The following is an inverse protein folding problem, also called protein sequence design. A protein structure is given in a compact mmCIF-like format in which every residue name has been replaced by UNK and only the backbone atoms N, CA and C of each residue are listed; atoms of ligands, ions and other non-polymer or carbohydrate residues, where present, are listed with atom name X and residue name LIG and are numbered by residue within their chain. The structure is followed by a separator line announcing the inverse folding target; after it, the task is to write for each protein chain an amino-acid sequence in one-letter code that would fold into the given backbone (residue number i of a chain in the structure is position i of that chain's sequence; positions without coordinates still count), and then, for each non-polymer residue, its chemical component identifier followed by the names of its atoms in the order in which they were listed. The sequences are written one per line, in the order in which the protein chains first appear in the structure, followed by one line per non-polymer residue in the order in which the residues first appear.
data_IF_046357320829
#
_entry.id   IF_046357320829
#
_cell.length_a   1.000
_cell.length_b   1.000
_cell.length_c   1.000
_cell.angle_alpha   90.00
_cell.angle_beta   90.00
_cell.angle_gamma   90.00
#
_symmetry.space_group_name_H-M   'P 1'
#
loop_
_entity.id
_entity.type
_entity.pdbx_description
1 polymer ?
#
# COMPACT_ATOMS: atom_id res chain seq x y z
N UNK A 1 -22.68 -51.89 44.17
CA UNK A 1 -22.01 -50.64 44.35
C UNK A 1 -21.11 -50.46 43.17
N UNK A 2 -21.82 -49.03 42.23
CA UNK A 2 -21.84 -48.39 40.88
C UNK A 2 -20.73 -47.54 40.73
N UNK A 3 -19.22 -47.59 40.38
CA UNK A 3 -18.36 -46.37 39.99
C UNK A 3 -19.07 -45.44 39.33
N UNK A 4 -19.19 -44.55 39.85
CA UNK A 4 -19.36 -43.13 39.06
C UNK A 4 -17.78 -43.07 38.36
N UNK A 5 -18.28 -42.07 37.11
CA UNK A 5 -17.21 -42.05 35.99
C UNK A 5 -16.77 -40.33 36.63
N UNK A 6 -15.48 -40.36 36.69
CA UNK A 6 -14.70 -38.88 37.03
C UNK A 6 -14.46 -38.22 35.82
N UNK A 7 -15.07 -36.95 35.52
CA UNK A 7 -14.46 -36.05 34.62
C UNK A 7 -13.87 -35.69 34.19
N UNK A 8 -13.10 -36.37 32.82
CA UNK A 8 -11.80 -35.57 32.29
C UNK A 8 -12.38 -34.30 32.27
N UNK A 9 -11.21 -33.47 32.80
CA UNK A 9 -10.90 -31.82 32.66
C UNK A 9 -10.17 -31.77 31.76
N UNK A 10 -11.30 -31.52 30.29
CA UNK A 10 -10.45 -30.95 29.07
C UNK A 10 -9.98 -29.56 29.13
N UNK A 11 -8.02 -29.81 29.22
CA UNK A 11 -7.71 -28.57 29.14
C UNK A 11 -7.81 -27.32 27.46
N UNK A 12 -8.66 -26.53 27.45
CA UNK A 12 -8.44 -25.63 26.71
C UNK A 12 -7.10 -25.08 26.35
N UNK A 13 -6.93 -25.24 24.62
CA UNK A 13 -5.81 -24.52 24.58
C UNK A 13 -5.63 -22.85 24.40
N UNK A 14 -5.45 -22.19 25.80
CA UNK A 14 -5.23 -20.59 26.02
C UNK A 14 -3.98 -20.46 25.80
N UNK A 15 -3.06 -21.20 26.45
CA UNK A 15 -1.26 -21.24 25.81
C UNK A 15 -1.01 -20.97 24.35
N UNK A 16 -1.66 -21.59 23.68
CA UNK A 16 -1.26 -21.15 22.38
C UNK A 16 -1.39 -19.95 21.61
N UNK A 17 -2.54 -19.44 22.38
CA UNK A 17 -2.84 -18.10 21.55
C UNK A 17 -2.16 -16.75 22.09
N UNK A 18 -1.89 -17.11 23.53
CA UNK A 18 -0.88 -16.29 24.00
C UNK A 18 0.79 -16.47 23.03
N UNK A 19 0.89 -17.50 22.99
CA UNK A 19 2.50 -17.53 22.31
C UNK A 19 2.48 -16.79 20.95
N UNK A 20 0.92 -16.96 20.02
CA UNK A 20 0.77 -16.72 18.87
C UNK A 20 0.80 -15.10 19.29
N UNK A 21 0.60 -14.23 19.91
CA UNK A 21 -0.02 -13.23 19.72
C UNK A 21 1.69 -12.66 20.68
N UNK A 22 2.16 -12.89 21.32
CA UNK A 22 3.73 -13.16 21.78
C UNK A 22 4.63 -12.82 20.75
N UNK A 23 4.67 -13.44 19.49
CA UNK A 23 5.16 -14.13 18.60
C UNK A 23 5.12 -12.92 17.45
N UNK A 24 4.42 -12.50 16.99
CA UNK A 24 3.49 -11.31 15.98
C UNK A 24 4.05 -9.99 17.00
N UNK A 25 3.88 -9.26 18.46
CA UNK A 25 4.80 -8.64 19.15
C UNK A 25 6.02 -8.43 18.85
N UNK A 26 6.68 -9.59 19.02
CA UNK A 26 8.15 -9.80 19.05
C UNK A 26 8.44 -9.60 16.94
N UNK A 27 8.02 -10.18 16.74
CA UNK A 27 8.12 -10.10 14.84
C UNK A 27 7.98 -8.23 14.86
N UNK A 28 6.77 -7.62 15.30
CA UNK A 28 6.85 -6.25 15.33
C UNK A 28 7.83 -5.20 16.03
N UNK A 29 8.36 -5.47 17.06
CA UNK A 29 9.00 -5.12 17.33
C UNK A 29 10.73 -5.46 16.52
N UNK A 30 10.69 -6.58 16.34
CA UNK A 30 12.01 -6.99 15.42
C UNK A 30 12.07 -6.03 14.37
N UNK A 31 11.25 -5.99 13.59
CA UNK A 31 11.19 -5.09 12.91
C UNK A 31 11.27 -3.60 12.97
N UNK A 32 11.02 -3.05 13.50
CA UNK A 32 10.97 -1.49 14.48
C UNK A 32 12.54 -1.51 14.82
N UNK A 33 13.09 -2.74 15.20
CA UNK A 33 14.81 -2.60 15.48
C UNK A 33 15.33 -2.61 14.04
N UNK A 34 15.38 -3.21 13.54
CA UNK A 34 15.69 -3.75 12.14
C UNK A 34 15.70 -2.16 11.06
N UNK A 35 14.55 -1.15 11.41
CA UNK A 35 14.54 -0.43 10.99
C UNK A 35 14.89 0.70 11.71
N UNK A 36 15.28 0.81 13.11
CA UNK A 36 16.81 1.54 14.00
C UNK A 36 17.84 1.40 13.64
N UNK A 37 18.22 0.17 13.16
CA UNK A 37 19.53 -0.50 12.89
C UNK A 37 19.49 0.12 11.68
N UNK A 38 18.83 0.16 10.65
CA UNK A 38 19.05 1.32 9.15
C UNK A 38 19.41 2.32 9.36
N UNK A 39 18.70 3.18 10.45
CA UNK A 39 18.45 4.24 10.51
C UNK A 39 20.14 4.41 11.17
N UNK A 40 20.45 4.25 12.27
CA UNK A 40 21.53 4.61 13.59
C UNK A 40 22.40 3.41 12.59
N UNK A 41 22.84 2.96 11.67
CA UNK A 41 24.27 2.49 11.57
C UNK A 41 25.53 2.77 10.67
N UNK A 42 26.40 2.67 11.41
CA UNK A 42 27.93 3.18 11.45
C UNK A 42 27.69 3.37 9.90
N UNK A 43 28.40 5.09 9.77
CA UNK A 43 29.38 5.76 8.53
C UNK A 43 30.36 4.44 8.58
N UNK A 44 31.01 3.52 7.96
CA UNK A 44 31.80 2.72 7.53
C UNK A 44 32.14 2.36 5.94
N UNK A 45 32.94 3.60 5.70
CA UNK A 45 33.33 3.36 4.29
C UNK A 45 33.77 2.10 3.66
N UNK A 46 32.44 1.63 2.49
CA UNK A 46 32.93 1.18 1.44
C UNK A 46 31.74 0.92 0.81
N UNK A 47 31.60 1.75 -0.20
CA UNK A 47 30.55 2.05 -1.49
C UNK A 47 30.55 0.35 -2.28
N UNK A 48 29.70 -0.10 -2.33
CA UNK A 48 29.19 -0.74 -3.86
C UNK A 48 28.71 0.06 -4.70
N UNK A 49 29.24 0.98 -5.19
CA UNK A 49 29.18 1.33 -6.55
C UNK A 49 27.99 0.71 -7.07
N UNK A 50 26.57 0.57 -6.72
CA UNK A 50 25.51 0.25 -7.78
C UNK A 50 25.65 1.48 -8.99
N UNK A 51 26.19 1.55 -9.54
CA UNK A 51 26.13 2.14 -10.94
C UNK A 51 24.35 2.13 -11.53
N UNK A 52 23.79 3.00 -11.40
CA UNK A 52 22.37 2.68 -12.39
C UNK A 52 22.50 3.06 -13.51
N UNK A 53 22.80 2.53 -14.43
CA UNK A 53 23.17 2.85 -15.80
C UNK A 53 21.99 3.63 -16.28
N UNK A 54 22.30 4.54 -16.44
CA UNK A 54 21.11 4.81 -17.51
C UNK A 54 20.84 4.64 -18.65
N UNK A 55 19.17 4.06 -18.91
CA UNK A 55 18.62 3.48 -19.99
C UNK A 55 19.51 4.05 -21.37
N UNK A 56 19.36 3.54 -22.25
CA UNK A 56 20.13 4.39 -23.67
C UNK A 56 18.88 5.01 -24.01
N UNK A 57 19.22 6.54 -24.13
CA UNK A 57 18.29 7.19 -25.07
C UNK A 57 18.00 6.44 -26.28
N UNK A 58 16.84 5.96 -26.72
CA UNK A 58 16.41 5.59 -28.07
C UNK A 58 16.29 6.75 -28.81
N UNK A 59 17.16 7.04 -29.91
CA UNK A 59 16.76 7.84 -31.16
C UNK A 59 15.83 7.50 -31.89
N UNK A 60 14.98 8.55 -31.83
CA UNK A 60 13.61 7.75 -33.06
C UNK A 60 14.63 7.84 -34.46
N UNK A 61 14.48 7.08 -35.53
CA UNK A 61 14.22 6.88 -36.49
C UNK A 61 13.47 7.64 -37.10
N UNK A 62 14.19 9.02 -37.87
CA UNK A 62 13.25 9.92 -39.26
C UNK A 62 12.97 8.86 -40.36
N UNK A 63 11.06 9.28 -40.57
CA UNK A 63 10.57 8.47 -41.40
C UNK A 63 11.08 8.92 -42.92
N UNK A 64 11.45 8.39 -43.61
CA UNK A 64 11.43 8.12 -45.11
C UNK A 64 10.47 7.20 -45.52
N UNK A 65 9.47 7.60 -46.35
CA UNK A 65 7.98 7.24 -46.87
C UNK A 65 8.80 6.36 -48.07
N UNK A 66 8.38 5.04 -48.77
CA UNK A 66 8.15 4.54 -49.73
C UNK A 66 6.59 4.06 -49.93
N UNK A 67 5.79 4.17 -51.25
CA UNK A 67 4.57 4.52 -51.39
C UNK A 67 3.75 3.02 -51.05
N UNK A 68 2.53 3.12 -51.23
CA UNK A 68 1.69 1.93 -50.76
C UNK A 68 1.51 0.56 -52.28
N UNK A 69 1.57 -0.50 -51.15
CA UNK A 69 0.88 -1.71 -52.15
C UNK A 69 0.26 -1.92 -51.06
N UNK A 70 -1.03 -2.25 -51.92
CA UNK A 70 -2.13 -2.30 -51.63
C UNK A 70 -2.66 -4.03 -51.22
N UNK A 71 -3.18 -3.87 -50.14
CA UNK A 71 -3.60 -5.60 -49.31
C UNK A 71 -5.12 -5.70 -49.33
N UNK A 72 -5.94 -6.03 -49.65
CA UNK A 72 -7.31 -6.21 -49.07
C UNK A 72 -7.36 -7.19 -48.30
N UNK A 73 -8.29 -6.97 -47.02
CA UNK A 73 -8.18 -7.68 -45.93
C UNK A 73 -9.71 -7.56 -45.76
N UNK A 74 -10.53 -8.78 -45.85
CA UNK A 74 -11.85 -8.92 -45.60
C UNK A 74 -12.52 -8.52 -45.03
N UNK A 75 -13.51 -7.88 -45.23
CA UNK A 75 -15.01 -7.12 -43.99
C UNK A 75 -14.68 -8.42 -43.15
N UNK A 76 -14.91 -8.01 -42.16
CA UNK A 76 -15.68 -8.74 -40.87
C UNK A 76 -14.97 -8.14 -39.51
N UNK A 77 -14.69 -7.17 -39.13
CA UNK A 77 -14.39 -6.92 -37.47
C UNK A 77 -15.55 -5.78 -37.00
N UNK A 78 -16.20 -6.12 -36.35
CA UNK A 78 -17.36 -4.90 -35.46
C UNK A 78 -16.31 -3.81 -35.52
N UNK A 79 -16.20 -2.42 -35.99
CA UNK A 79 -15.81 -1.15 -35.32
C UNK A 79 -16.38 -0.91 -34.05
N UNK A 80 -15.15 -1.34 -33.09
CA UNK A 80 -15.61 -1.10 -32.06
C UNK A 80 -15.22 0.76 -31.73
N UNK A 81 -16.54 0.95 -31.50
CA UNK A 81 -17.00 2.57 -31.71
C UNK A 81 -15.83 3.50 -31.06
N UNK A 82 -15.12 4.53 -31.85
CA UNK A 82 -14.03 4.94 -30.84
C UNK A 82 -14.23 6.20 -30.37
N UNK A 83 -15.63 5.90 -29.62
CA UNK A 83 -15.94 7.43 -29.18
C UNK A 83 -16.79 7.67 -27.68
N UNK A 84 -16.51 6.63 -26.89
CA UNK A 84 -16.68 6.55 -25.54
C UNK A 84 -15.42 7.50 -24.68
N UNK A 85 -16.14 8.06 -23.68
CA UNK A 85 -15.00 8.73 -23.03
C UNK A 85 -14.53 7.67 -22.16
N UNK A 86 -13.21 7.49 -21.68
CA UNK A 86 -12.72 6.80 -21.08
C UNK A 86 -12.68 6.86 -19.75
N UNK A 87 -13.07 5.66 -18.66
CA UNK A 87 -13.84 5.94 -18.25
C UNK A 87 -12.83 6.48 -16.83
N UNK A 88 -13.20 6.96 -15.83
CA UNK A 88 -11.92 7.92 -14.90
C UNK A 88 -11.36 6.40 -13.83
N UNK A 89 -10.57 6.84 -13.99
CA UNK A 89 -8.92 5.60 -13.36
C UNK A 89 -9.48 5.35 -12.09
N UNK A 90 -9.36 4.28 -11.34
CA UNK A 90 -10.02 4.33 -9.46
C UNK A 90 -8.16 3.82 -9.05
N UNK A 91 -7.94 4.93 -7.70
CA UNK A 91 -6.94 4.67 -7.50
C UNK A 91 -7.19 4.29 -5.84
N UNK A 92 -6.66 3.39 -5.50
CA UNK A 92 -6.79 2.71 -4.34
C UNK A 92 -5.58 2.89 -3.52
N UNK A 93 -5.32 4.24 -2.45
CA UNK A 93 -4.11 3.86 -1.77
C UNK A 93 -4.20 3.38 -0.23
N UNK A 94 -2.95 2.86 -0.09
CA UNK A 94 -3.14 2.62 1.53
C UNK A 94 -2.35 3.56 2.17
N UNK A 95 -2.56 3.82 3.80
CA UNK A 95 -2.33 4.42 4.67
C UNK A 95 -1.17 4.26 5.33
N UNK A 96 -0.63 3.25 6.28
CA UNK A 96 -0.03 3.29 6.72
C UNK A 96 1.66 2.98 5.95
N UNK A 97 2.91 3.62 5.86
CA UNK A 97 4.04 3.11 5.62
C UNK A 97 3.34 3.90 4.38
N UNK A 98 2.83 4.10 3.55
CA UNK A 98 2.45 4.83 2.22
C UNK A 98 2.04 6.41 1.99
N UNK A 99 1.09 7.00 3.08
CA UNK A 99 0.90 8.01 2.96
C UNK A 99 1.77 8.69 4.02
N UNK A 100 1.21 8.09 4.66
CA UNK A 100 1.77 8.34 6.51
C UNK A 100 3.10 7.56 7.15
N UNK A 101 3.36 8.06 8.08
CA UNK A 101 4.00 6.87 8.71
C UNK A 101 3.32 7.53 10.56
N UNK A 102 2.79 6.49 10.93
CA UNK A 102 3.17 6.96 12.83
C UNK A 102 3.16 5.63 13.97
N UNK A 103 3.51 6.58 14.64
CA UNK A 103 4.37 5.80 16.17
C UNK A 103 3.79 6.37 16.92
N UNK A 104 3.69 5.08 18.12
CA UNK A 104 3.31 5.17 19.55
C UNK A 104 3.94 6.39 19.87
N UNK A 105 3.26 7.68 20.68
CA UNK A 105 4.11 8.79 21.04
C UNK A 105 5.23 8.31 22.45
N UNK A 106 4.60 7.43 22.91
CA UNK A 106 5.65 6.86 24.17
C UNK A 106 6.65 5.85 23.62
N UNK A 107 6.50 5.18 22.61
CA UNK A 107 7.47 4.39 21.89
C UNK A 107 8.42 5.18 21.13
N UNK A 108 8.57 6.71 20.52
CA UNK A 108 9.01 7.41 19.26
C UNK A 108 10.33 7.58 19.84
N UNK A 109 11.73 7.27 19.63
CA UNK A 109 12.85 7.64 19.64
C UNK A 109 12.96 9.17 19.82
N UNK A 110 13.53 10.40 20.70
CA UNK A 110 13.03 11.78 20.87
C UNK A 110 14.29 12.26 19.72
N UNK A 111 15.39 11.42 19.33
CA UNK A 111 15.91 12.19 18.11
C UNK A 111 15.50 11.82 16.33
N UNK A 112 14.87 10.63 16.56
CA UNK A 112 14.33 10.47 15.22
C UNK A 112 13.22 11.47 15.16
N UNK A 113 12.60 11.65 16.27
CA UNK A 113 11.39 13.00 15.91
C UNK A 113 11.89 14.20 15.86
N UNK A 114 12.77 14.51 16.32
CA UNK A 114 13.20 16.07 16.42
C UNK A 114 14.42 16.15 15.50
N UNK A 115 15.04 15.05 14.70
CA UNK A 115 15.59 14.97 13.03
C UNK A 115 14.60 15.38 12.00
N UNK A 116 13.13 14.32 11.99
CA UNK A 116 12.16 15.02 11.20
C UNK A 116 11.31 16.14 11.29
N UNK A 117 11.22 16.62 12.58
CA UNK A 117 10.70 18.23 12.46
C UNK A 117 11.33 18.88 12.03
N UNK A 118 12.98 18.83 12.81
CA UNK A 118 13.97 20.13 11.38
C UNK A 118 14.22 20.08 10.46
N UNK A 119 13.90 18.43 10.08
CA UNK A 119 14.15 18.71 8.54
C UNK A 119 12.91 18.94 7.78
N UNK A 120 11.87 20.00 8.11
CA UNK A 120 10.96 20.42 7.94
C UNK A 120 9.24 18.89 7.55
N UNK A 121 9.40 17.92 8.24
CA UNK A 121 8.41 16.98 8.13
C UNK A 121 7.07 17.50 8.66
N UNK A 122 5.84 17.33 7.94
CA UNK A 122 4.66 17.81 8.56
C UNK A 122 4.42 16.61 9.49
N UNK A 123 3.32 17.25 10.62
CA UNK A 123 3.52 16.10 11.44
C UNK A 123 2.44 16.85 12.83
N UNK A 124 1.66 15.79 13.22
CA UNK A 124 0.70 15.85 14.30
C UNK A 124 0.42 14.79 15.37
N UNK A 125 -0.38 14.99 16.47
CA UNK A 125 -0.57 14.01 17.04
C UNK A 125 -1.68 13.67 17.35
N UNK A 126 -2.69 12.43 17.11
CA UNK A 126 -3.87 11.54 17.69
C UNK A 126 -4.03 10.91 19.13
N UNK A 127 -5.04 11.50 19.17
CA UNK A 127 -5.95 10.63 20.41
C UNK A 127 -6.37 9.45 20.31
N UNK A 128 -5.90 8.17 20.24
CA UNK A 128 -6.63 7.23 19.63
C UNK A 128 -7.47 6.04 21.12
N UNK A 129 -8.86 5.87 20.66
CA UNK A 129 -9.05 4.71 21.85
C UNK A 129 -8.96 3.74 21.88
N UNK A 130 -8.35 3.06 22.40
CA UNK A 130 -7.90 1.68 22.56
C UNK A 130 -9.16 0.76 22.31
N UNK A 131 -9.31 -0.18 21.88
CA UNK A 131 -10.31 -1.31 22.40
C UNK A 131 -10.20 -1.91 23.38
N UNK A 132 -9.14 -1.99 24.04
CA UNK A 132 -8.49 -2.59 25.90
C UNK A 132 -9.40 -1.60 26.40
N UNK A 133 -10.07 -2.36 27.57
CA UNK A 133 -10.60 -1.66 28.84
C UNK A 133 -9.88 -1.68 29.84
N UNK A 134 -9.19 -0.73 30.30
CA UNK A 134 -8.56 -0.73 31.40
C UNK A 134 -9.17 -1.42 32.58
N UNK A 135 -8.65 -1.76 33.88
CA UNK A 135 -9.60 -2.61 34.77
C UNK A 135 -10.55 -2.58 35.53
N UNK A 136 -10.73 -0.70 35.47
CA UNK A 136 -11.60 0.36 35.53
C UNK A 136 -12.68 0.59 34.96
N UNK A 137 -12.31 -0.47 33.48
CA UNK A 137 -13.76 0.26 32.69
C UNK A 137 -13.29 1.17 31.66
N UNK A 138 -12.64 2.26 31.88
CA UNK A 138 -12.58 3.43 30.95
C UNK A 138 -11.16 3.11 30.05
N UNK A 139 -12.01 3.59 29.16
CA UNK A 139 -11.02 3.37 27.72
C UNK A 139 -9.36 3.74 27.72
N UNK A 140 -8.85 3.00 27.06
CA UNK A 140 -6.93 3.74 27.57
C UNK A 140 -7.11 4.39 26.50
N UNK A 141 -6.53 5.77 26.63
CA UNK A 141 -6.14 6.49 25.43
C UNK A 141 -4.38 6.73 25.40
N UNK A 142 -4.96 5.96 23.92
CA UNK A 142 -3.43 6.05 23.30
C UNK A 142 -3.05 7.50 22.11
N UNK A 143 -1.58 7.92 22.75
CA UNK A 143 -1.07 8.89 21.31
C UNK A 143 -0.24 8.50 20.68
N UNK A 144 -0.68 8.61 19.21
CA UNK A 144 0.01 8.45 18.25
C UNK A 144 0.66 9.53 17.62
N UNK A 145 1.37 9.89 17.03
CA UNK A 145 2.83 10.71 16.30
C UNK A 145 2.77 10.56 14.58
N UNK A 146 1.95 11.32 14.15
CA UNK A 146 1.95 10.72 12.39
C UNK A 146 2.62 11.65 12.08
N UNK A 147 3.25 11.54 11.12
CA UNK A 147 4.27 12.21 9.84
C UNK A 147 3.69 12.13 8.73
N UNK A 148 3.02 13.05 8.09
CA UNK A 148 3.29 13.15 6.41
C UNK A 148 4.18 12.85 5.03
N UNK A 149 3.79 12.32 4.47
CA UNK A 149 4.55 11.40 3.46
C UNK A 149 4.98 12.89 2.43
N UNK A 150 6.22 13.48 2.33
CA UNK A 150 6.47 14.97 1.37
C UNK A 150 6.19 14.72 0.39
N UNK A 151 4.69 15.56 0.17
CA UNK A 151 4.08 16.24 -1.39
C UNK A 151 3.09 15.87 -0.83
N UNK A 152 2.44 15.55 0.17
CA UNK A 152 1.05 14.36 0.25
C UNK A 152 0.27 14.88 -0.19
N UNK A 153 -0.16 16.42 0.37
CA UNK A 153 -1.58 17.46 0.15
C UNK A 153 -1.63 17.73 -1.66
N UNK A 154 -0.35 17.77 -1.77
CA UNK A 154 -0.05 17.96 -3.73
C UNK A 154 -0.14 16.47 -4.30
N UNK A 155 0.30 16.35 -4.33
CA UNK A 155 -0.21 14.63 -4.34
C UNK A 155 -1.54 14.19 -4.46
N UNK A 156 -2.33 14.21 -3.67
CA UNK A 156 -3.97 14.33 -3.30
C UNK A 156 -4.49 15.09 -4.27
N UNK A 157 -4.43 16.09 -4.29
CA UNK A 157 -4.88 17.29 -5.10
C UNK A 157 -4.46 16.84 -6.67
N UNK A 158 -3.49 16.95 -7.21
CA UNK A 158 -3.49 16.82 -8.32
C UNK A 158 -4.03 15.27 -8.93
N UNK A 159 -3.45 13.76 -8.02
CA UNK A 159 -4.43 13.08 -8.03
C UNK A 159 -6.06 12.82 -8.57
N UNK A 160 -6.50 13.77 -7.60
CA UNK A 160 -8.18 13.83 -7.93
C UNK A 160 -8.11 14.13 -8.80
N UNK A 161 -7.80 14.58 -9.74
CA UNK A 161 -8.28 15.81 -10.80
C UNK A 161 -8.53 15.02 -12.15
N UNK A 162 -7.59 13.86 -12.25
CA UNK A 162 -7.73 12.76 -13.24
C UNK A 162 -8.18 11.17 -12.33
N UNK A 163 -8.51 10.85 -11.65
CA UNK A 163 -8.73 9.68 -10.93
C UNK A 163 -9.61 9.87 -9.97
N UNK A 164 -10.44 9.00 -9.84
CA UNK A 164 -11.17 8.56 -8.63
C UNK A 164 -10.55 7.99 -7.01
N UNK A 165 -11.03 8.94 -5.99
CA UNK A 165 -9.72 8.44 -5.15
C UNK A 165 -10.69 7.66 -4.01
N UNK A 166 -9.67 6.69 -3.61
CA UNK A 166 -10.63 5.45 -2.71
C UNK A 166 -8.98 5.36 -1.52
N UNK A 167 -9.69 5.45 -0.23
CA UNK A 167 -8.56 5.29 0.60
C UNK A 167 -8.95 3.40 1.26
N UNK A 168 -7.93 2.80 1.38
CA UNK A 168 -8.31 1.00 1.58
C UNK A 168 -6.40 1.24 2.82
N UNK A 169 -7.37 0.86 3.95
CA UNK A 169 -5.95 0.28 5.14
C UNK A 169 -6.27 -0.66 5.97
N UNK A 170 -5.93 -1.38 6.18
CA UNK A 170 -5.76 -2.70 7.16
C UNK A 170 -5.69 -2.12 8.81
N UNK A 171 -5.38 -0.93 9.12
CA UNK A 171 -5.65 0.22 9.85
C UNK A 171 -7.63 -0.19 10.63
N UNK A 172 -7.49 -0.20 11.77
CA UNK A 172 -9.22 -0.34 12.48
C UNK A 172 -9.62 1.45 12.31
N UNK A 173 -11.11 1.32 12.18
CA UNK A 173 -11.52 2.84 11.73
C UNK A 173 -11.43 3.70 13.02
N UNK A 174 -11.30 3.39 14.21
CA UNK A 174 -11.12 4.06 15.10
C UNK A 174 -9.45 4.65 14.85
N UNK A 175 -8.64 4.55 14.56
CA UNK A 175 -7.17 4.83 14.65
C UNK A 175 -7.51 5.73 13.06
N UNK A 176 -7.68 5.05 11.51
CA UNK A 176 -7.88 5.38 10.64
C UNK A 176 -8.48 6.36 10.35
N UNK A 177 -9.96 7.06 10.83
CA UNK A 177 -10.54 7.89 10.61
C UNK A 177 -10.15 8.74 10.72
N UNK A 178 -10.10 9.40 11.89
CA UNK A 178 -9.18 10.59 12.24
C UNK A 178 -8.38 11.42 11.70
N UNK A 179 -7.33 10.07 11.82
CA UNK A 179 -6.37 10.07 10.91
C UNK A 179 -6.21 11.25 9.46
N UNK A 180 -7.24 9.95 8.38
CA UNK A 180 -7.50 10.75 7.15
C UNK A 180 -8.11 11.60 7.30
N UNK A 181 -9.12 12.03 7.98
CA UNK A 181 -10.09 13.44 8.17
C UNK A 181 -8.54 14.51 8.57
N UNK A 182 -7.68 14.43 8.92
CA UNK A 182 -6.47 15.22 9.08
C UNK A 182 -5.74 15.14 7.92
N UNK A 183 -5.82 14.59 6.78
CA UNK A 183 -4.98 14.62 6.03
C UNK A 183 -5.61 14.81 4.78
N UNK A 184 -6.84 14.84 5.05
CA UNK A 184 -7.88 14.58 3.61
C UNK A 184 -9.28 16.00 4.08
N UNK A 185 -8.64 17.15 4.38
CA UNK A 185 -9.61 17.99 4.66
C UNK A 185 -10.54 18.48 3.56
N UNK A 186 -10.12 18.40 2.38
CA UNK A 186 -10.78 18.83 1.12
C UNK A 186 -11.75 17.38 0.53
N UNK A 187 -12.19 16.36 1.72
CA UNK A 187 -12.84 14.92 1.41
C UNK A 187 -13.10 14.87 -0.20
N UNK A 188 -11.36 14.16 -0.43
CA UNK A 188 -11.35 14.21 -2.35
C UNK A 188 -11.28 12.33 -2.38
N UNK A 189 -11.40 11.49 -1.19
CA UNK A 189 -11.44 10.61 -0.93
C UNK A 189 -13.22 9.91 -1.07
N UNK A 190 -13.14 9.53 -2.11
CA UNK A 190 -14.88 8.99 -2.42
C UNK A 190 -15.42 7.71 -1.85
N UNK A 191 -14.37 7.05 -1.04
CA UNK A 191 -14.84 5.65 -0.41
C UNK A 191 -13.64 5.38 0.52
N UNK A 192 -13.98 4.94 1.82
CA UNK A 192 -12.80 4.76 2.68
C UNK A 192 -13.09 3.48 4.00
N UNK A 193 -12.19 2.43 3.28
CA UNK A 193 -12.53 1.17 3.44
C UNK A 193 -11.27 1.00 4.56
N UNK A 194 -11.81 -0.21 6.10
CA UNK A 194 -10.77 -0.36 6.92
C UNK A 194 -10.71 -1.92 6.78
N UNK A 195 -10.06 -2.32 8.02
CA UNK A 195 -9.63 -3.02 8.31
C UNK A 195 -10.80 -4.46 8.21
N UNK A 196 -11.79 -4.32 8.74
CA UNK A 196 -13.28 -5.18 8.28
C UNK A 196 -13.19 -5.47 7.28
N UNK A 197 -13.24 -4.81 6.04
CA UNK A 197 -13.25 -5.03 4.70
C UNK A 197 -12.23 -5.30 4.04
N UNK A 198 -11.18 -6.00 4.76
CA UNK A 198 -9.85 -6.69 4.18
C UNK A 198 -10.82 -8.33 4.48
N UNK A 199 -10.03 -8.93 3.63
CA UNK A 199 -10.39 -10.80 3.80
C UNK A 199 -8.91 -11.23 4.15
N UNK A 200 -9.15 -12.74 4.47
CA UNK A 200 -8.07 -13.06 5.36
C UNK A 200 -7.46 -14.20 3.84
N UNK A 201 -6.54 -14.58 3.11
CA UNK A 201 -6.21 -15.98 2.60
C UNK A 201 -5.21 -16.67 3.54
N UNK A 202 -4.89 -17.81 2.92
CA UNK A 202 -3.98 -19.01 3.31
C UNK A 202 -2.53 -18.36 3.30
N UNK A 203 -2.14 -17.27 2.83
CA UNK A 203 -0.66 -16.53 2.62
C UNK A 203 -0.72 -15.56 3.25
N UNK A 204 -1.66 -14.59 3.45
CA UNK A 204 -1.88 -13.01 4.00
C UNK A 204 -2.79 -12.57 4.81
N UNK A 205 -3.27 -12.70 5.54
CA UNK A 205 -4.36 -11.54 6.34
C UNK A 205 -4.22 -9.99 6.04
N UNK A 206 -5.91 -10.14 6.27
CA UNK A 206 -6.10 -8.31 5.77
C UNK A 206 -5.56 -8.25 4.51
N UNK A 207 -5.91 -9.37 3.21
CA UNK A 207 -5.78 -8.72 1.95
C UNK A 207 -7.23 -7.78 1.53
N UNK A 208 -6.40 -6.76 0.74
CA UNK A 208 -7.50 -6.20 -0.05
C UNK A 208 -8.07 -6.45 -1.36
N UNK A 209 -9.40 -6.98 -1.44
CA UNK A 209 -10.03 -7.45 -2.67
C UNK A 209 -10.85 -6.01 -3.26
N UNK A 210 -9.76 -5.87 -4.27
CA UNK A 210 -10.39 -4.71 -5.57
C UNK A 210 -11.81 -5.14 -5.97
N UNK A 211 -12.35 -5.96 -6.13
CA UNK A 211 -13.89 -6.72 -6.94
C UNK A 211 -14.49 -6.29 -5.72
N UNK A 212 -14.41 -5.55 -4.37
CA UNK A 212 -15.36 -4.96 -3.96
C UNK A 212 -16.03 -3.50 -3.85
N UNK A 213 -14.75 -3.26 -5.13
CA UNK A 213 -14.60 -1.63 -5.06
C UNK A 213 -15.23 -1.27 -6.11
N UNK A 214 -14.57 -2.40 -7.50
CA UNK A 214 -14.86 -2.19 -8.87
C UNK A 214 -15.48 -3.43 -9.77
N UNK A 215 -15.93 -3.32 -10.07
CA UNK A 215 -16.14 -4.77 -11.54
C UNK A 215 -15.41 -4.93 -12.70
N UNK A 216 -14.51 -3.58 -13.05
CA UNK A 216 -14.14 -3.32 -13.97
C UNK A 216 -12.14 -3.29 -13.61
N UNK A 217 -11.45 -4.42 -13.83
CA UNK A 217 -9.91 -4.91 -13.55
C UNK A 217 -9.17 -4.02 -13.93
N UNK A 218 -9.60 -3.42 -15.47
CA UNK A 218 -9.15 -2.86 -16.35
C UNK A 218 -8.83 -1.05 -15.75
N UNK A 219 -9.72 -0.61 -15.30
CA UNK A 219 -9.51 1.11 -14.76
C UNK A 219 -9.41 1.14 -13.11
N UNK A 220 -8.68 0.23 -12.38
CA UNK A 220 -8.52 0.62 -11.29
C UNK A 220 -7.11 -0.13 -10.41
N UNK A 221 -6.75 0.54 -9.95
CA UNK A 221 -5.05 0.40 -9.51
C UNK A 221 -4.83 0.35 -7.88
N UNK A 222 -3.89 -0.69 -7.16
CA UNK A 222 -3.88 -0.11 -5.96
C UNK A 222 -2.88 0.35 -5.61
N UNK A 223 -2.32 1.39 -4.61
CA UNK A 223 -0.70 1.65 -4.30
C UNK A 223 -0.72 1.40 -2.85
N UNK A 224 0.06 0.10 -2.69
CA UNK A 224 0.80 -0.24 -1.37
C UNK A 224 1.84 -0.66 -1.24
N UNK A 225 2.85 -0.50 0.25
CA UNK A 225 4.11 -0.53 0.66
C UNK A 225 4.17 -2.29 0.77
N UNK A 226 3.29 -2.97 0.78
CA UNK A 226 2.83 -4.51 1.41
C UNK A 226 2.46 -5.24 0.00
N UNK A 227 3.02 -5.39 -0.93
CA UNK A 227 2.81 -6.21 -2.12
C UNK A 227 1.79 -7.61 -1.83
N UNK A 228 1.61 -7.81 -0.59
CA UNK A 228 0.56 -9.32 0.13
C UNK A 228 -0.53 -8.48 0.29
N UNK A 229 -0.77 -7.00 0.25
CA UNK A 229 -2.13 -6.42 0.44
C UNK A 229 -2.86 -6.55 -0.32
N UNK A 230 -2.27 -6.62 -2.20
CA UNK A 230 -3.20 -7.01 -3.21
C UNK A 230 -2.42 -8.43 -3.96
N UNK A 231 -2.56 -9.01 -3.51
CA UNK A 231 -2.59 -10.92 -3.51
C UNK A 231 -3.55 -11.22 -4.39
N UNK A 232 -4.70 -10.85 -4.42
CA UNK A 232 -6.09 -11.71 -4.80
C UNK A 232 -5.77 -10.78 -6.36
N UNK A 233 -5.29 -9.68 -6.30
CA UNK A 233 -5.03 -8.85 -8.08
C UNK A 233 -4.15 -8.12 -8.34
N UNK A 234 -2.90 -9.00 -8.31
CA UNK A 234 -1.56 -8.98 -8.30
C UNK A 234 -1.26 -7.90 -9.98
N UNK A 235 -2.08 -8.24 -10.96
CA UNK A 235 -1.95 -7.37 -12.04
C UNK A 235 -2.49 -5.68 -11.98
N UNK A 236 -2.91 -5.41 -10.90
CA UNK A 236 -3.71 -4.13 -10.53
C UNK A 236 -2.40 -3.46 -9.15
N UNK A 237 -1.60 -3.73 -8.73
CA UNK A 237 -0.72 -3.45 -7.95
C UNK A 237 0.70 -2.87 -8.30
N UNK A 238 0.85 -1.70 -7.32
CA UNK A 238 1.72 -1.12 -7.85
C UNK A 238 2.62 -0.96 -6.26
N UNK A 239 3.64 -1.43 -6.30
CA UNK A 239 4.46 -1.56 -5.01
C UNK A 239 5.26 -0.29 -4.63
N UNK A 240 4.96 0.26 -3.53
CA UNK A 240 5.84 1.43 -2.85
C UNK A 240 6.60 1.03 -2.24
N UNK A 241 7.76 2.00 -2.19
CA UNK A 241 8.63 1.95 -1.11
C UNK A 241 8.15 2.52 0.39
N UNK A 242 8.12 1.82 0.94
CA UNK A 242 7.56 2.17 2.68
C UNK A 242 8.74 3.52 2.99
N UNK A 243 7.32 4.13 3.68
CA UNK A 243 7.66 5.41 3.90
C UNK A 243 7.80 5.70 5.50
N UNK A 244 9.23 6.29 6.38
CA UNK A 244 9.45 6.82 7.81
C UNK A 244 10.22 8.00 8.19
N UNK A 245 9.57 8.04 9.10
CA UNK A 245 10.20 9.93 9.74
C UNK A 245 11.55 10.17 9.33
N UNK A 246 12.51 8.91 9.29
CA UNK A 246 13.86 9.32 9.06
C UNK A 246 13.99 9.53 7.25
N UNK A 247 13.14 9.89 6.67
CA UNK A 247 12.90 10.07 4.83
C UNK A 247 12.39 10.99 5.00
N UNK A 248 12.85 12.07 5.49
CA UNK A 248 12.00 14.18 5.46
C UNK A 248 12.60 14.18 3.58
N UNK A 249 13.27 13.78 2.73
CA UNK A 249 13.85 14.42 1.51
C UNK A 249 13.11 13.31 0.43
N UNK A 250 12.18 12.17 1.01
CA UNK A 250 11.11 11.55 0.42
C UNK A 250 10.42 11.98 -1.26
N UNK A 251 10.47 11.94 -2.61
CA UNK A 251 9.73 12.37 -3.14
C UNK A 251 8.84 11.58 -4.22
N UNK A 252 8.99 10.03 -3.55
CA UNK A 252 8.20 9.12 -4.46
C UNK A 252 6.91 9.55 -4.66
N UNK A 253 6.20 10.59 -3.71
CA UNK A 253 4.87 10.50 -4.14
C UNK A 253 4.40 11.74 -5.66
N UNK A 254 5.02 12.60 -5.77
CA UNK A 254 5.16 13.60 -6.86
C UNK A 254 6.00 12.87 -7.99
N UNK A 255 7.37 12.48 -7.65
CA UNK A 255 8.41 12.10 -8.56
C UNK A 255 7.70 10.72 -9.16
N UNK A 256 7.51 10.13 -8.61
CA UNK A 256 7.56 8.46 -9.22
C UNK A 256 6.12 7.87 -9.32
N UNK A 257 4.93 7.93 -8.63
CA UNK A 257 3.88 7.85 -8.37
C UNK A 257 3.19 8.48 -9.31
N UNK A 258 3.09 9.79 -8.64
CA UNK A 258 2.14 10.83 -9.49
C UNK A 258 2.44 10.67 -11.09
N UNK A 259 3.56 10.51 -11.69
CA UNK A 259 3.55 10.27 -13.10
C UNK A 259 3.08 9.24 -13.76
N UNK A 260 3.42 7.92 -13.03
CA UNK A 260 2.77 7.03 -13.25
C UNK A 260 1.65 6.98 -13.43
N UNK A 261 1.19 7.35 -12.43
CA UNK A 261 -1.20 7.19 -12.46
C UNK A 261 -1.86 7.86 -13.39
N UNK A 262 -0.85 8.87 -13.87
CA UNK A 262 -1.08 10.32 -14.76
C UNK A 262 -0.92 9.46 -15.81
N UNK A 263 0.04 8.87 -16.30
CA UNK A 263 -0.38 7.65 -17.26
C UNK A 263 -1.01 6.68 -17.43
N UNK A 264 -1.17 5.91 -16.36
CA UNK A 264 -1.92 4.73 -16.51
C UNK A 264 -3.80 4.66 -16.92
N UNK A 265 -3.71 6.40 -16.47
CA UNK A 265 -5.51 7.43 -16.56
C UNK A 265 -5.67 7.27 -17.93
N UNK A 266 -4.75 7.16 -18.84
CA UNK A 266 -4.50 7.43 -20.36
C UNK A 266 -4.64 6.31 -20.94
N UNK A 267 -4.84 5.00 -20.22
CA UNK A 267 -4.53 3.67 -20.93
C UNK A 267 -5.95 3.15 -20.18
N UNK A 268 -6.32 2.44 -21.60
CA UNK A 268 -8.00 0.98 -21.86
C UNK A 268 -7.62 0.31 -20.43
N UNK A 269 -6.65 -0.18 -20.43
CA UNK A 269 -6.17 -1.32 -19.20
C UNK A 269 -4.77 -1.22 -18.80
N UNK A 270 -5.02 -0.75 -17.56
CA UNK A 270 -3.92 -1.04 -16.65
C UNK A 270 -2.75 -1.87 -16.33
N UNK A 271 -3.21 -2.87 -16.72
CA UNK A 271 -2.74 -4.41 -16.59
C UNK A 271 -1.55 -4.80 -17.08
N UNK A 272 -1.38 -4.08 -18.78
CA UNK A 272 -0.23 -4.39 -19.22
C UNK A 272 0.92 -4.18 -18.59
N UNK A 273 0.53 -2.23 -18.46
CA UNK A 273 1.33 -1.63 -18.21
C UNK A 273 2.09 -1.86 -16.72
N UNK A 274 1.15 -2.63 -15.71
CA UNK A 274 1.95 -2.77 -14.15
C UNK A 274 2.49 -4.24 -14.67
N UNK A 275 2.39 -5.12 -15.23
CA UNK A 275 2.84 -6.57 -15.63
C UNK A 275 4.44 -6.22 -15.53
N UNK A 276 4.37 -5.38 -16.69
CA UNK A 276 5.65 -5.38 -18.05
C UNK A 276 6.72 -4.51 -16.91
N UNK A 277 5.93 -3.58 -15.84
CA UNK A 277 6.73 -2.87 -14.87
C UNK A 277 7.16 -3.41 -13.69
N UNK A 278 6.17 -3.73 -13.36
CA UNK A 278 6.64 -4.66 -11.78
C UNK A 278 6.00 -6.14 -11.85
N UNK A 279 6.06 -7.10 -13.04
CA UNK A 279 5.98 -8.72 -12.87
C UNK A 279 5.74 -8.66 -11.10
N UNK A 280 4.52 -8.51 -10.87
CA UNK A 280 4.15 -8.87 -9.29
C UNK A 280 3.68 -10.57 -9.67
N UNK A 281 3.08 -11.19 -10.86
CA UNK A 281 3.22 -12.24 -10.95
C UNK A 281 4.19 -13.37 -10.63
N UNK A 282 5.52 -12.95 -11.10
CA UNK A 282 6.79 -13.61 -10.98
C UNK A 282 7.03 -13.35 -9.34
N UNK A 283 6.52 -12.30 -9.18
CA UNK A 283 7.15 -11.90 -7.78
C UNK A 283 6.72 -12.70 -6.63
N UNK A 284 5.46 -13.18 -7.03
CA UNK A 284 4.71 -13.64 -5.88
C UNK A 284 4.98 -14.91 -6.17
N UNK A 285 4.98 -15.93 -7.21
CA UNK A 285 5.98 -17.11 -7.62
C UNK A 285 6.88 -17.41 -7.00
N UNK A 286 7.84 -16.42 -6.67
CA UNK A 286 8.85 -16.88 -6.35
C UNK A 286 8.75 -16.60 -4.53
N UNK A 287 7.83 -15.82 -3.73
CA UNK A 287 7.60 -15.96 -3.10
C UNK A 287 7.09 -17.33 -2.27
N UNK A 288 6.85 -18.68 -3.25
CA UNK A 288 5.76 -19.64 -3.09
C UNK A 288 4.96 -19.43 -3.09
N UNK A 289 3.93 -18.48 -3.85
CA UNK A 289 2.66 -18.28 -4.20
C UNK A 289 2.35 -18.55 -5.48
N UNK A 290 1.40 -19.56 -5.83
CA UNK A 290 1.34 -20.63 -6.70
C UNK A 290 0.30 -19.30 -7.86
N UNK A 291 0.57 -19.32 -8.93
CA UNK A 291 -0.21 -18.35 -10.12
C UNK A 291 -1.65 -19.16 -10.19
N UNK A 292 -2.15 -20.00 -9.76
CA UNK A 292 -3.35 -20.80 -9.94
C UNK A 292 -4.33 -20.24 -9.13
N UNK A 293 -4.92 -19.55 -9.68
CA UNK A 293 -6.28 -18.42 -8.78
C UNK A 293 -6.12 -17.22 -9.30
N UNK A 294 -5.33 -16.72 -10.28
CA UNK A 294 -5.26 -15.53 -10.75
C UNK A 294 -5.60 -15.68 -12.15
N UNK A 295 -7.47 -15.40 -12.51
CA UNK A 295 -8.40 -14.88 -13.72
C UNK A 295 -8.68 -13.96 -14.05
#
# INVERSE_FOLDING_TARGET
MAELPHPEVVYSPRSTQLWRALWNWLAFFFQIFLQILRAVGPQSLSSPSHTFKPLPLVELPETTDPPPATVEIPAGTEAISANEPIQKLTVVLDLDETLVCAYETSSLPALLCNQAIEAGLKWFELECASSDKECEGKLKINYVTVFERPGLDEFLKQLSEFADLVLFTAGLEGYARPLVDRIDTENRFSLRLYRPSTTSTEYQEHVKDLSCISNDPCRIVIVDNNPFSFLLQPLNGIPCVPFSAGQPHDTQLLDVLLPLLKHLSQQNDVRPVLSERFRMLEWFQKQGIPASGWT
#
